data_IF_433072419353
#
_entry.id   IF_433072419353
#
_cell.length_a   1.000
_cell.length_b   1.000
_cell.length_c   1.000
_cell.angle_alpha   90.00
_cell.angle_beta   90.00
_cell.angle_gamma   90.00
#
_symmetry.space_group_name_H-M   'P 1'
#
loop_
_entity.id
_entity.type
_entity.pdbx_description
1 polymer ?
#
# COMPACT_ATOMS: atom_id res chain seq x y z
N UNK A 1 35.73 -19.92 20.19
CA UNK A 1 33.61 -19.53 20.51
C UNK A 1 33.33 -18.50 21.03
N UNK A 2 34.07 -17.56 22.10
CA UNK A 2 34.00 -16.48 22.72
C UNK A 2 34.33 -15.11 21.32
N UNK A 3 34.88 -15.37 20.44
CA UNK A 3 34.80 -14.30 19.49
C UNK A 3 33.39 -13.87 18.63
N UNK A 4 32.54 -14.90 19.09
CA UNK A 4 31.24 -15.29 17.90
C UNK A 4 30.12 -14.72 18.93
N UNK A 5 29.85 -14.97 20.41
CA UNK A 5 29.51 -14.57 21.03
C UNK A 5 29.25 -13.17 21.26
N UNK A 6 30.95 -12.61 21.27
CA UNK A 6 30.59 -10.79 21.53
C UNK A 6 30.47 -10.02 20.31
N UNK A 7 30.15 -10.82 19.33
CA UNK A 7 30.24 -10.45 17.86
C UNK A 7 28.66 -10.06 17.76
N UNK A 8 28.40 -11.04 18.18
CA UNK A 8 26.83 -11.15 18.34
C UNK A 8 25.83 -10.39 19.31
N UNK A 9 26.44 -10.46 20.49
CA UNK A 9 26.37 -9.17 21.48
C UNK A 9 26.41 -7.61 21.01
N UNK A 10 27.67 -7.61 20.52
CA UNK A 10 27.62 -6.32 19.66
C UNK A 10 26.74 -5.84 18.74
N UNK A 11 26.39 -6.79 17.72
CA UNK A 11 25.61 -6.32 16.48
C UNK A 11 24.28 -6.02 17.35
N UNK A 12 23.61 -7.05 18.51
CA UNK A 12 22.48 -6.56 19.34
C UNK A 12 22.67 -5.38 20.13
N UNK A 13 24.12 -5.31 20.43
CA UNK A 13 23.65 -3.65 21.40
C UNK A 13 24.06 -2.80 20.33
N UNK A 14 24.28 -2.63 19.17
CA UNK A 14 23.89 -1.97 18.22
C UNK A 14 22.70 -2.09 17.20
N UNK A 15 22.29 -2.84 17.11
CA UNK A 15 20.71 -3.21 16.51
C UNK A 15 19.82 -2.59 17.84
N UNK A 16 20.39 -2.20 19.25
CA UNK A 16 19.18 -2.10 20.63
C UNK A 16 19.62 -0.44 20.37
N UNK A 17 20.85 0.06 20.30
CA UNK A 17 20.99 1.08 20.24
C UNK A 17 20.37 2.14 19.24
N UNK A 18 20.48 1.18 17.86
CA UNK A 18 19.49 2.20 17.10
C UNK A 18 17.81 1.69 16.95
N UNK A 19 17.41 0.63 17.59
CA UNK A 19 16.08 0.10 18.09
C UNK A 19 15.78 1.10 19.60
N UNK A 20 16.43 1.39 20.30
CA UNK A 20 16.26 2.42 21.49
C UNK A 20 15.55 4.00 20.66
N UNK A 21 16.23 4.03 19.17
CA UNK A 21 15.68 5.34 18.95
C UNK A 21 14.23 4.69 17.62
N UNK A 22 13.94 4.22 17.80
CA UNK A 22 13.13 3.31 17.27
C UNK A 22 12.14 2.52 17.48
N UNK A 23 12.21 1.82 18.92
CA UNK A 23 11.20 1.40 19.45
C UNK A 23 9.68 1.95 19.53
N UNK A 24 9.30 3.40 18.99
CA UNK A 24 8.22 3.83 19.08
C UNK A 24 7.71 4.13 17.70
N UNK A 25 8.85 3.59 16.45
CA UNK A 25 8.75 3.65 14.85
C UNK A 25 7.47 3.18 14.25
N UNK A 26 6.82 3.60 13.36
CA UNK A 26 5.85 3.21 13.01
C UNK A 26 5.72 1.66 12.03
N UNK A 27 6.98 1.01 12.09
CA UNK A 27 7.07 -0.37 11.81
C UNK A 27 6.90 -1.18 13.64
N UNK A 28 7.59 -0.51 14.42
CA UNK A 28 7.19 -1.33 15.98
C UNK A 28 5.93 -1.21 16.21
N UNK A 29 5.28 -0.05 15.64
CA UNK A 29 4.10 0.35 16.29
C UNK A 29 2.89 -0.99 15.28
N UNK A 30 3.24 -1.08 13.85
CA UNK A 30 2.48 -1.82 13.19
C UNK A 30 2.72 -3.48 13.68
N UNK A 31 4.04 -3.70 13.79
CA UNK A 31 3.94 -5.15 14.87
C UNK A 31 3.48 -5.30 15.95
N UNK A 32 3.62 -3.92 16.74
CA UNK A 32 2.85 -4.56 17.90
C UNK A 32 1.34 -4.27 18.19
N UNK A 33 0.60 -3.76 16.59
CA UNK A 33 -0.62 -3.59 16.76
C UNK A 33 -1.58 -4.87 16.39
N UNK A 34 -0.74 -5.35 15.30
CA UNK A 34 -1.37 -6.97 14.70
C UNK A 34 0.07 -7.60 14.02
N UNK A 35 0.45 -8.47 14.99
CA UNK A 35 1.58 -9.12 14.81
C UNK A 35 1.13 -10.06 13.27
N UNK A 36 0.33 -10.69 13.44
CA UNK A 36 -0.01 -11.67 12.57
C UNK A 36 -0.25 -11.45 11.49
N UNK A 37 -0.90 -10.48 11.56
CA UNK A 37 -1.34 -9.40 10.22
C UNK A 37 -0.13 -8.84 9.51
N UNK A 38 0.89 -8.17 10.22
CA UNK A 38 1.96 -7.86 9.85
C UNK A 38 2.98 -8.70 9.14
N UNK A 39 3.06 -9.65 9.76
CA UNK A 39 4.19 -11.01 9.33
C UNK A 39 3.13 -11.53 8.13
N UNK A 40 1.87 -11.39 7.92
CA UNK A 40 1.40 -12.38 6.37
C UNK A 40 1.72 -11.06 5.34
N UNK A 41 1.93 -9.81 5.57
CA UNK A 41 1.95 -8.65 4.77
C UNK A 41 3.54 -8.69 3.84
N UNK A 42 4.10 -8.71 5.24
CA UNK A 42 5.59 -9.10 4.71
C UNK A 42 5.94 -10.28 4.21
N UNK A 43 5.61 -11.17 4.38
CA UNK A 43 5.94 -12.66 3.82
C UNK A 43 5.09 -12.50 2.47
N UNK A 44 4.40 -11.96 2.21
CA UNK A 44 3.61 -11.56 0.80
C UNK A 44 4.14 -11.16 -0.02
N UNK A 45 4.76 -9.72 0.37
CA UNK A 45 5.54 -8.74 0.02
C UNK A 45 7.19 -9.21 -0.49
N UNK A 46 7.50 -10.03 0.58
CA UNK A 46 8.96 -10.47 0.20
C UNK A 46 9.10 -11.73 -1.18
N UNK A 47 7.62 -12.84 -0.92
CA UNK A 47 7.78 -13.49 -1.30
C UNK A 47 7.18 -13.16 -2.87
N UNK A 48 6.10 -12.41 -3.68
CA UNK A 48 5.68 -11.31 -4.68
C UNK A 48 6.78 -10.75 -5.14
N UNK A 49 7.33 -9.62 -4.44
CA UNK A 49 8.44 -8.79 -5.15
C UNK A 49 9.67 -8.71 -4.73
N UNK A 50 10.77 -9.94 -4.20
CA UNK A 50 11.86 -10.20 -3.95
C UNK A 50 12.29 -10.94 -4.75
N UNK A 51 11.96 -12.03 -5.77
CA UNK A 51 11.99 -12.69 -6.01
C UNK A 51 13.35 -13.69 -5.29
N UNK A 52 14.24 -14.41 -6.75
CA UNK A 52 15.49 -15.16 -5.89
C UNK A 52 16.42 -14.38 -5.31
N UNK A 53 16.52 -13.18 -4.85
CA UNK A 53 17.41 -12.17 -4.35
C UNK A 53 17.08 -11.73 -3.34
N UNK A 54 15.39 -11.72 -2.93
CA UNK A 54 15.30 -11.17 -1.74
C UNK A 54 14.48 -10.06 -1.57
N UNK A 55 13.38 -9.01 -0.91
CA UNK A 55 12.80 -8.11 -1.04
C UNK A 55 14.04 -6.64 -1.03
N UNK A 56 13.68 -6.08 -2.35
CA UNK A 56 14.67 -4.79 -2.64
C UNK A 56 14.48 -3.51 -2.39
N UNK A 57 14.26 -2.55 -2.01
CA UNK A 57 13.80 -0.88 -2.04
C UNK A 57 12.73 -0.59 -3.40
N UNK A 58 13.83 -1.25 -5.01
CA UNK A 58 12.96 -0.72 -5.62
C UNK A 58 11.97 -2.32 -5.91
N UNK A 59 12.19 -2.76 -5.74
CA UNK A 59 10.57 -4.48 -5.39
C UNK A 59 9.67 -3.65 -4.12
N UNK A 60 10.14 -3.09 -3.22
CA UNK A 60 8.79 -1.83 -2.88
C UNK A 60 8.19 -1.20 -3.07
N UNK A 61 8.74 -0.43 -4.08
CA UNK A 61 7.92 1.05 -4.77
C UNK A 61 7.40 0.22 -5.81
N UNK A 62 7.57 -0.99 -6.66
CA UNK A 62 6.69 -1.65 -7.68
C UNK A 62 5.39 -2.29 -6.73
N UNK A 63 5.48 -2.34 -5.51
CA UNK A 63 4.52 -3.48 -5.17
C UNK A 63 3.92 -2.12 -4.43
N UNK A 64 4.21 -1.04 -3.96
CA UNK A 64 3.00 -0.09 -3.93
C UNK A 64 2.40 1.01 -5.20
N UNK A 65 3.38 1.36 -6.26
CA UNK A 65 3.04 1.69 -7.38
C UNK A 65 1.87 0.52 -7.93
N UNK A 66 2.16 -0.99 -7.69
CA UNK A 66 1.34 -1.83 -8.63
C UNK A 66 -0.02 -1.55 -7.77
N UNK A 67 -0.68 -1.55 -6.16
CA UNK A 67 -1.41 -1.47 -5.90
C UNK A 67 -2.21 0.05 -5.99
N UNK A 68 -0.82 0.99 -6.17
CA UNK A 68 -1.88 2.11 -6.37
C UNK A 68 -2.26 2.01 -7.49
N UNK A 69 -1.67 1.88 -8.68
CA UNK A 69 -2.15 1.51 -10.00
C UNK A 69 -3.82 0.95 -10.03
N UNK A 70 -3.60 -0.16 -9.74
CA UNK A 70 -4.77 -1.00 -9.63
C UNK A 70 -6.16 -0.49 -9.37
N UNK A 71 -5.78 0.00 -7.67
CA UNK A 71 -6.86 1.16 -7.13
C UNK A 71 -7.60 1.74 -8.37
N UNK A 72 -6.36 2.88 -8.90
CA UNK A 72 -6.34 4.29 -9.86
C UNK A 72 -6.84 3.52 -10.85
N UNK A 73 -6.91 2.13 -11.36
CA UNK A 73 -7.56 1.86 -12.62
C UNK A 73 -9.35 1.58 -11.80
N UNK A 74 -8.99 0.95 -11.22
CA UNK A 74 -10.59 0.46 -10.84
C UNK A 74 -11.96 1.35 -10.73
N UNK A 75 -11.22 2.53 -9.73
CA UNK A 75 -12.23 3.87 -9.39
C UNK A 75 -12.17 4.53 -11.38
N UNK A 76 -11.09 4.73 -12.09
CA UNK A 76 -11.32 5.42 -13.46
C UNK A 76 -12.28 4.44 -14.27
N UNK A 77 -12.11 3.18 -14.11
CA UNK A 77 -13.04 2.04 -15.40
C UNK A 77 -14.28 2.58 -14.89
N UNK A 78 -15.16 2.58 -13.87
CA UNK A 78 -16.62 3.20 -13.68
C UNK A 78 -16.91 4.29 -14.34
N UNK A 79 -16.37 5.60 -14.19
CA UNK A 79 -16.79 6.49 -15.71
C UNK A 79 -16.27 6.49 -16.69
N UNK A 80 -15.81 5.66 -17.52
CA UNK A 80 -14.99 4.98 -18.80
C UNK A 80 -16.18 4.36 -18.83
N UNK A 81 -16.84 3.52 -17.98
CA UNK A 81 -17.88 2.98 -18.41
C UNK A 81 -19.73 3.80 -18.74
N UNK A 82 -19.28 4.65 -18.34
CA UNK A 82 -20.72 5.81 -17.61
C UNK A 82 -20.63 6.99 -19.34
N UNK A 83 -19.04 6.93 -19.58
CA UNK A 83 -18.70 8.00 -21.11
C UNK A 83 -19.38 7.04 -22.00
N UNK A 84 -20.55 7.43 -22.30
CA UNK A 84 -21.41 6.78 -24.13
C UNK A 84 -20.47 6.96 -24.92
N UNK A 85 -20.35 8.43 -24.99
CA UNK A 85 -19.49 8.97 -26.29
C UNK A 85 -18.40 8.88 -26.91
N UNK A 86 -17.49 8.27 -25.78
CA UNK A 86 -16.14 8.45 -25.76
C UNK A 86 -15.36 9.50 -25.89
N UNK A 87 -15.84 10.71 -25.43
CA UNK A 87 -14.76 11.81 -25.10
C UNK A 87 -14.10 12.13 -23.79
N UNK A 88 -14.36 11.42 -23.05
CA UNK A 88 -13.55 11.53 -22.02
C UNK A 88 -13.68 12.14 -21.11
N UNK A 89 -15.17 12.79 -20.71
CA UNK A 89 -16.12 13.34 -19.57
C UNK A 89 -17.16 12.30 -19.57
N UNK A 90 -17.87 12.74 -18.14
CA UNK A 90 -19.63 11.87 -17.93
C UNK A 90 -20.38 13.04 -17.78
N UNK A 91 -20.99 13.21 -18.92
CA UNK A 91 -22.14 14.36 -18.75
C UNK A 91 -23.39 14.27 -18.07
N UNK A 92 -24.31 15.19 -17.44
CA UNK A 92 -25.56 14.40 -16.73
C UNK A 92 -26.24 14.01 -17.44
N UNK A 93 -26.23 14.17 -18.85
CA UNK A 93 -27.22 13.38 -19.97
C UNK A 93 -26.68 11.84 -20.21
N UNK A 94 -25.48 11.00 -20.05
CA UNK A 94 -24.99 10.06 -20.23
C UNK A 94 -25.41 8.95 -18.75
N UNK A 95 -25.09 10.23 -17.64
CA UNK A 95 -25.47 9.59 -16.23
C UNK A 95 -26.85 9.28 -16.47
N UNK A 96 -28.05 10.13 -16.85
CA UNK A 96 -29.55 10.04 -16.89
C UNK A 96 -29.67 8.94 -18.01
N UNK A 97 -28.93 8.51 -18.90
CA UNK A 97 -28.96 7.12 -20.00
C UNK A 97 -29.20 5.76 -19.11
N UNK A 98 -27.98 5.48 -18.05
CA UNK A 98 -27.47 4.94 -17.29
C UNK A 98 -28.69 4.77 -16.21
N UNK A 99 -28.59 5.47 -15.30
CA UNK A 99 -29.81 5.48 -14.24
C UNK A 99 -31.14 4.96 -14.52
N UNK A 100 -31.60 5.05 -15.91
CA UNK A 100 -33.21 4.32 -16.60
C UNK A 100 -32.85 2.88 -16.32
N UNK A 101 -31.35 2.27 -16.93
CA UNK A 101 -31.52 1.16 -16.78
C UNK A 101 -30.94 0.25 -15.63
N UNK A 102 -30.35 1.32 -14.38
CA UNK A 102 -30.25 0.84 -13.22
C UNK A 102 -31.20 0.17 -12.27
N UNK A 103 -30.49 -0.57 -11.34
CA UNK A 103 -32.10 -0.87 -10.23
C UNK A 103 -32.17 0.37 -9.22
N UNK A 104 -32.53 0.59 -8.43
CA UNK A 104 -32.84 1.78 -7.40
C UNK A 104 -31.76 1.55 -6.36
N UNK A 105 -31.25 0.78 -6.04
CA UNK A 105 -30.06 0.40 -5.29
C UNK A 105 -28.76 1.19 -6.11
N UNK A 106 -28.96 0.64 -7.37
CA UNK A 106 -27.73 1.10 -8.31
C UNK A 106 -27.40 2.82 -8.45
N UNK A 107 -28.78 2.99 -8.59
CA UNK A 107 -29.03 4.32 -8.85
C UNK A 107 -28.80 5.68 -8.22
N UNK A 108 -28.92 5.26 -6.73
CA UNK A 108 -28.40 5.86 -5.60
C UNK A 108 -26.35 6.23 -5.37
N UNK A 109 -26.13 4.93 -5.93
CA UNK A 109 -24.70 4.66 -5.91
C UNK A 109 -23.98 5.63 -6.95
N UNK A 110 -24.76 5.05 -8.20
CA UNK A 110 -24.17 6.18 -9.62
C UNK A 110 -24.29 7.61 -9.22
N UNK A 111 -24.92 7.96 -8.74
CA UNK A 111 -25.10 9.40 -8.59
C UNK A 111 -24.41 10.26 -7.15
N UNK A 112 -24.74 9.67 -6.37
CA UNK A 112 -23.58 9.91 -5.53
C UNK A 112 -22.25 9.56 -6.04
N UNK A 113 -21.37 8.67 -6.72
CA UNK A 113 -20.43 8.82 -6.95
C UNK A 113 -19.92 9.68 -8.12
N UNK A 114 -21.35 9.88 -8.90
CA UNK A 114 -21.01 11.27 -9.71
C UNK A 114 -20.60 12.56 -9.42
N UNK A 115 -21.52 13.01 -7.99
CA UNK A 115 -21.73 14.05 -7.91
C UNK A 115 -20.36 14.48 -6.63
N UNK A 116 -19.83 12.89 -6.23
CA UNK A 116 -18.20 12.77 -5.65
C UNK A 116 -17.14 13.38 -6.44
N UNK A 117 -17.26 13.07 -7.65
CA UNK A 117 -16.22 13.22 -8.41
C UNK A 117 -16.63 14.69 -9.35
N UNK A 118 -17.61 14.87 -9.74
CA UNK A 118 -17.92 16.19 -9.74
C UNK A 118 -17.45 17.62 -8.90
N UNK A 119 -16.26 17.77 -8.85
CA UNK A 119 -16.11 18.87 -7.62
C UNK A 119 -16.26 20.06 -8.06
N UNK A 120 -16.42 20.55 -9.06
CA UNK A 120 -16.29 21.81 -9.75
C UNK A 120 -18.14 22.00 -9.79
N UNK A 121 -18.97 21.34 -9.70
CA UNK A 121 -20.18 21.10 -9.91
C UNK A 121 -20.97 21.72 -11.10
N UNK A 122 -20.15 21.78 -12.60
CA UNK A 122 -20.63 22.39 -13.26
C UNK A 122 -21.62 20.99 -14.08
N UNK A 123 -22.00 20.00 -13.63
CA UNK A 123 -22.85 18.96 -13.71
C UNK A 123 -22.27 17.77 -14.91
N UNK A 124 -20.53 18.10 -15.12
CA UNK A 124 -20.25 17.04 -15.55
C UNK A 124 -18.64 17.15 -15.05
N UNK A 125 -18.34 15.30 -15.54
CA UNK A 125 -17.41 14.93 -14.82
C UNK A 125 -16.10 14.87 -15.44
N UNK A 126 -15.41 15.83 -15.62
CA UNK A 126 -14.36 16.06 -16.47
C UNK A 126 -12.91 15.06 -16.45
N UNK A 127 -12.31 15.02 -17.78
CA UNK A 127 -11.24 14.00 -17.50
C UNK A 127 -10.46 14.19 -16.45
N UNK A 128 -10.15 15.29 -16.33
CA UNK A 128 -9.28 15.36 -14.92
C UNK A 128 -9.49 15.25 -13.90
N UNK A 129 -11.13 15.74 -13.06
CA UNK A 129 -11.74 15.26 -12.15
C UNK A 129 -11.64 13.49 -11.85
N UNK A 130 -11.73 12.42 -13.00
CA UNK A 130 -11.99 11.67 -13.03
C UNK A 130 -9.87 10.87 -12.82
N UNK A 131 -9.38 11.78 -13.38
CA UNK A 131 -8.01 11.86 -12.76
C UNK A 131 -7.69 11.66 -11.67
N UNK A 132 -8.32 12.80 -10.90
CA UNK A 132 -8.42 12.98 -9.38
C UNK A 132 -9.09 12.13 -8.37
N UNK A 133 -10.30 11.80 -9.11
CA UNK A 133 -10.58 10.09 -8.16
C UNK A 133 -9.99 9.06 -8.18
N UNK A 134 -9.31 8.84 -9.34
CA UNK A 134 -8.40 7.61 -9.39
C UNK A 134 -7.06 8.00 -8.57
N UNK A 135 -6.66 9.05 -8.77
CA UNK A 135 -5.65 9.24 -7.55
C UNK A 135 -5.80 9.39 -6.43
N UNK A 136 -7.05 9.64 -5.81
CA UNK A 136 -7.55 9.66 -4.51
C UNK A 136 -7.49 8.39 -4.16
N UNK A 137 -8.24 7.44 -5.17
CA UNK A 137 -8.20 5.94 -4.79
C UNK A 137 -7.28 5.31 -4.81
N UNK A 138 -5.78 5.80 -5.42
CA UNK A 138 -4.60 5.08 -5.43
C UNK A 138 -4.16 5.63 -3.43
N UNK A 139 -3.92 6.96 -3.27
CA UNK A 139 -3.77 6.85 -1.91
C UNK A 139 -4.74 6.42 -0.75
N UNK A 140 -6.23 6.12 -1.20
CA UNK A 140 -6.57 5.77 0.07
C UNK A 140 -6.65 4.20 0.10
N UNK A 141 -5.98 3.36 -0.70
CA UNK A 141 -5.43 1.63 -0.96
C UNK A 141 -4.42 1.17 0.07
N UNK A 142 -3.26 2.23 -0.54
CA UNK A 142 -2.06 2.51 0.02
C UNK A 142 -1.57 3.41 0.31
N UNK A 143 -1.77 4.19 1.43
CA UNK A 143 -1.44 5.33 2.33
C UNK A 143 0.13 5.33 2.33
N UNK A 144 0.77 7.07 2.39
CA UNK A 144 1.68 6.95 2.25
C UNK A 144 2.50 6.29 3.79
N UNK A 145 1.47 6.29 4.57
CA UNK A 145 2.37 5.73 6.39
C UNK A 145 2.26 3.94 5.54
N UNK A 146 1.08 3.60 5.30
CA UNK A 146 1.46 2.28 4.86
C UNK A 146 2.89 1.75 3.75
N UNK A 147 2.93 2.88 2.68
CA UNK A 147 4.45 2.88 2.19
C UNK A 147 5.41 3.13 2.97
N UNK A 148 5.46 3.68 4.10
CA UNK A 148 6.41 4.25 4.71
C UNK A 148 6.96 2.69 5.79
N UNK A 149 5.83 2.20 6.28
CA UNK A 149 6.07 0.54 7.23
C UNK A 149 6.33 -0.25 6.14
N UNK A 150 6.29 -0.31 4.81
CA UNK A 150 6.76 -1.57 3.71
C UNK A 150 8.27 -0.89 3.53
N UNK A 151 9.05 0.28 3.46
CA UNK A 151 10.19 0.76 3.23
C UNK A 151 11.14 0.63 4.29
N UNK A 152 9.89 0.27 5.62
CA UNK A 152 10.63 0.05 7.05
C UNK A 152 11.29 -1.42 7.11
N UNK A 153 10.17 -1.82 6.40
CA UNK A 153 11.10 -3.58 5.93
C UNK A 153 12.57 -3.63 5.99
N UNK A 154 12.92 -3.20 5.04
CA UNK A 154 14.87 -2.89 4.69
C UNK A 154 15.38 -3.03 5.91
N UNK A 155 15.10 -2.04 6.81
CA UNK A 155 15.70 -2.08 8.83
C UNK A 155 16.21 -3.95 8.95
N UNK A 156 15.61 -4.27 8.80
CA UNK A 156 15.07 -5.85 9.22
C UNK A 156 16.29 -6.63 8.75
N UNK A 157 17.12 -6.44 7.02
CA UNK A 157 18.23 -6.80 6.27
C UNK A 157 19.51 -7.01 7.52
N UNK A 158 19.76 -8.16 7.63
CA UNK A 158 20.64 -8.39 9.04
C UNK A 158 21.91 -8.18 8.52
N UNK A 159 22.70 -8.87 7.14
CA UNK A 159 23.49 -9.02 6.56
C UNK A 159 24.13 -7.80 6.00
N UNK A 160 22.77 -6.95 5.84
CA UNK A 160 22.85 -5.61 4.62
C UNK A 160 23.24 -5.44 3.32
N UNK A 161 23.31 -6.76 2.65
CA UNK A 161 23.58 -6.63 0.98
C UNK A 161 22.51 -6.06 0.34
N UNK A 162 21.39 -5.69 0.85
CA UNK A 162 20.65 -4.64 0.48
C UNK A 162 18.91 -5.27 0.04
N UNK A 163 19.01 -6.58 0.31
CA UNK A 163 17.97 -7.00 0.11
C UNK A 163 17.19 -8.18 1.28
N UNK A 164 15.51 -7.87 1.81
CA UNK A 164 15.45 -8.51 2.74
C UNK A 164 14.87 -9.92 2.39
N UNK A 165 15.49 -10.73 2.74
CA UNK A 165 15.24 -12.35 2.91
C UNK A 165 14.35 -12.90 3.82
N UNK A 166 13.71 -13.96 3.14
CA UNK A 166 12.17 -14.46 4.20
C UNK A 166 12.93 -15.24 5.79
N UNK A 167 14.00 -15.83 5.47
CA UNK A 167 14.86 -16.30 6.71
C UNK A 167 14.80 -14.98 7.43
N UNK A 168 15.74 -13.96 6.71
CA UNK A 168 16.47 -12.92 8.35
C UNK A 168 15.01 -12.36 8.66
N UNK A 169 13.64 -11.85 8.06
CA UNK A 169 12.67 -11.75 7.99
C UNK A 169 12.25 -12.55 9.45
N UNK A 170 11.90 -13.87 9.16
CA UNK A 170 11.75 -14.81 9.88
C UNK A 170 12.64 -14.87 11.41
N UNK A 171 13.90 -14.78 11.25
CA UNK A 171 14.80 -14.24 12.48
C UNK A 171 14.77 -13.41 13.44
N UNK A 172 14.40 -11.98 12.28
CA UNK A 172 13.54 -10.87 13.34
C UNK A 172 12.73 -10.75 13.23
N UNK A 173 11.98 -11.71 13.50
CA UNK A 173 10.19 -11.91 14.55
C UNK A 173 10.59 -12.78 15.21
N UNK A 174 11.40 -13.70 15.51
CA UNK A 174 11.77 -14.26 16.58
C UNK A 174 12.89 -14.00 17.73
N UNK A 175 13.46 -13.37 17.40
CA UNK A 175 14.20 -12.38 18.29
C UNK A 175 13.33 -10.72 19.17
N UNK A 176 12.06 -10.73 18.70
CA UNK A 176 11.08 -10.12 18.65
C UNK A 176 10.39 -10.62 19.65
N UNK A 177 9.55 -11.78 19.51
CA UNK A 177 9.10 -12.62 20.58
C UNK A 177 10.17 -12.94 21.73
N UNK A 178 11.10 -13.20 21.57
CA UNK A 178 11.80 -13.29 23.04
C UNK A 178 12.25 -12.48 23.49
N UNK A 179 12.11 -10.99 23.08
CA UNK A 179 11.94 -10.07 24.06
C UNK A 179 11.15 -8.90 24.59
N UNK A 180 10.09 -9.75 24.16
CA UNK A 180 8.77 -9.37 24.68
C UNK A 180 7.82 -9.98 25.67
#
# INVERSE_FOLDING_TARGET
MVKLVVSAFLLLMVMMQSARADTDGPLAEAMRKDPARFQAMAEDVIAGYGGPSGLTPAGIEDHVALERAAARASAMRRFLAMDLNNDGAVERAELAVILRAASATSRGRLERQFAAADSDRDDRVSASEIRAEGQAAALRALTEAEAAILRALMTLDADKDGALRADEFRMAVKLLDEVT
#
